data_IF_328266034537
#
_entry.id   IF_328266034537
#
_cell.length_a   1.000
_cell.length_b   1.000
_cell.length_c   1.000
_cell.angle_alpha   90.00
_cell.angle_beta   90.00
_cell.angle_gamma   90.00
#
_symmetry.space_group_name_H-M   'P 1'
#
loop_
_entity.id
_entity.type
_entity.pdbx_description
1 polymer ?
#
# COMPACT_ATOMS: atom_id res chain seq x y z
N UNK A 1 -3.87 -1.49 -14.35
CA UNK A 1 -4.48 -0.49 -13.66
C UNK A 1 -3.45 -0.02 -12.27
N UNK A 2 -2.06 0.56 -13.09
CA UNK A 2 -0.49 0.72 -12.54
C UNK A 2 -1.00 1.24 -11.14
N UNK A 3 -1.79 2.15 -11.31
CA UNK A 3 -2.24 3.03 -9.63
C UNK A 3 -3.91 3.02 -9.53
N UNK A 4 -4.31 2.13 -8.88
CA UNK A 4 -5.66 2.60 -8.28
C UNK A 4 -5.95 3.51 -7.41
N UNK A 5 -7.07 4.18 -8.05
CA UNK A 5 -6.54 5.72 -7.54
C UNK A 5 -7.74 6.09 -6.04
N UNK A 6 -8.22 4.72 -5.84
CA UNK A 6 -9.59 4.91 -4.76
C UNK A 6 -8.66 3.95 -3.74
N UNK A 7 -7.84 4.13 -3.87
CA UNK A 7 -7.04 2.42 -2.65
C UNK A 7 -6.85 3.15 -1.36
N UNK A 8 -7.20 4.74 -1.01
CA UNK A 8 -6.96 5.04 -0.05
C UNK A 8 -8.48 5.20 0.89
N UNK A 9 -9.54 4.92 -0.14
CA UNK A 9 -10.90 5.02 0.19
C UNK A 9 -11.30 3.52 0.47
N UNK A 10 -10.79 2.76 1.19
CA UNK A 10 -10.81 1.56 1.86
C UNK A 10 -11.43 1.13 2.59
N UNK A 11 -12.00 2.00 3.41
CA UNK A 11 -12.90 1.72 4.45
C UNK A 11 -14.18 2.42 4.61
N UNK A 12 -15.46 2.27 5.45
CA UNK A 12 -16.08 2.96 5.94
C UNK A 12 -16.32 4.12 5.76
N UNK A 13 -16.63 5.37 5.28
CA UNK A 13 -16.62 6.62 5.19
C UNK A 13 -17.87 7.21 5.84
N UNK A 14 -18.24 8.25 6.58
CA UNK A 14 -19.32 8.91 6.65
C UNK A 14 -20.84 8.80 5.73
N UNK A 15 -20.49 8.49 4.87
CA UNK A 15 -21.84 7.84 4.14
C UNK A 15 -22.25 6.32 3.91
N UNK A 16 -21.49 5.47 4.93
CA UNK A 16 -21.61 4.44 4.73
C UNK A 16 -21.32 3.55 3.73
N UNK A 17 -20.12 4.59 2.82
CA UNK A 17 -19.48 3.81 1.62
C UNK A 17 -18.02 3.14 1.53
N UNK A 18 -17.80 2.27 0.88
CA UNK A 18 -16.42 1.65 0.63
C UNK A 18 -16.24 2.30 -0.72
N UNK A 19 -15.61 3.52 -1.34
CA UNK A 19 -15.26 3.98 -2.38
C UNK A 19 -14.16 2.67 -3.82
N UNK A 20 -13.53 2.31 -2.76
CA UNK A 20 -12.79 0.84 -3.93
C UNK A 20 -13.22 -0.03 -4.02
N UNK A 21 -14.19 -0.47 -3.05
CA UNK A 21 -15.21 -1.70 -3.48
C UNK A 21 -16.03 -1.18 -3.76
N UNK A 22 -16.37 -0.16 -4.55
CA UNK A 22 -17.98 -0.10 -5.42
C UNK A 22 -17.06 0.12 -6.53
N UNK A 23 -15.21 0.72 -7.03
CA UNK A 23 -15.15 0.91 -7.92
C UNK A 23 -14.69 -0.91 -8.24
N UNK A 24 -14.35 -1.32 -7.79
CA UNK A 24 -14.05 -2.86 -7.98
C UNK A 24 -15.37 -3.39 -8.37
N UNK A 25 -16.75 -3.88 -7.68
CA UNK A 25 -17.87 -3.78 -8.29
C UNK A 25 -17.97 -3.55 -9.84
N UNK A 26 -17.81 -2.40 -9.88
CA UNK A 26 -18.06 -1.79 -11.74
C UNK A 26 -16.70 -2.56 -12.72
N UNK A 27 -15.56 -2.64 -11.95
CA UNK A 27 -14.93 -2.91 -13.23
C UNK A 27 -15.03 -4.69 -13.90
N UNK A 28 -15.52 -5.27 -12.08
CA UNK A 28 -16.04 -6.43 -12.69
C UNK A 28 -17.63 -6.79 -13.72
N UNK A 29 -18.76 -5.56 -13.01
CA UNK A 29 -19.37 -5.85 -13.73
C UNK A 29 -19.46 -5.28 -15.59
N UNK A 30 -18.36 -4.50 -15.60
CA UNK A 30 -17.75 -4.37 -17.08
C UNK A 30 -17.09 -5.47 -17.52
N UNK A 31 -17.12 -6.62 -16.77
CA UNK A 31 -16.52 -7.74 -17.81
C UNK A 31 -14.92 -7.61 -17.94
N UNK A 32 -14.27 -7.14 -16.26
CA UNK A 32 -13.04 -7.22 -16.17
C UNK A 32 -12.38 -8.74 -15.53
N UNK A 33 -12.20 -9.14 -15.72
CA UNK A 33 -12.08 -10.66 -15.33
C UNK A 33 -10.25 -10.73 -14.62
N UNK A 34 -9.51 -9.73 -14.77
CA UNK A 34 -8.24 -9.91 -13.93
C UNK A 34 -7.74 -8.46 -14.10
N UNK A 35 -7.17 -8.46 -12.26
CA UNK A 35 -6.10 -6.90 -12.11
C UNK A 35 -5.19 -6.89 -11.72
N UNK A 36 -4.20 -6.52 -12.63
CA UNK A 36 -3.04 -6.19 -12.17
C UNK A 36 -3.01 -4.86 -12.15
N UNK A 37 -2.12 -4.42 -10.90
CA UNK A 37 -1.86 -3.06 -9.81
C UNK A 37 -0.62 -3.19 -8.85
N UNK A 38 -0.12 -1.89 -8.86
CA UNK A 38 1.04 -1.99 -8.04
C UNK A 38 1.26 -1.06 -6.54
N UNK A 39 1.61 -2.16 -5.67
CA UNK A 39 1.70 -1.47 -4.49
C UNK A 39 0.02 -1.04 -3.66
N UNK A 40 -0.73 -1.51 -3.70
CA UNK A 40 -2.45 -1.80 -3.16
C UNK A 40 -1.85 -0.89 -1.70
N UNK A 41 -2.79 0.15 -1.12
CA UNK A 41 -2.55 0.49 0.99
C UNK A 41 -2.72 -0.21 1.42
N UNK A 42 -4.16 -1.34 0.69
CA UNK A 42 -3.88 -2.01 2.33
C UNK A 42 -4.20 -4.03 1.25
N UNK A 43 -3.90 -5.04 2.03
CA UNK A 43 -4.41 -6.23 1.27
C UNK A 43 -5.78 -6.43 1.58
N UNK A 44 -6.54 -5.92 2.26
CA UNK A 44 -7.66 -5.83 2.45
C UNK A 44 -8.36 -5.36 1.10
N UNK A 45 -7.56 -4.56 0.06
CA UNK A 45 -8.65 -4.05 -1.70
C UNK A 45 -8.28 -5.49 -2.12
N UNK A 46 -7.46 -6.36 -1.81
CA UNK A 46 -7.52 -7.37 -3.09
C UNK A 46 -8.73 -8.37 -2.85
N UNK A 47 -9.21 -8.24 -1.56
CA UNK A 47 -10.61 -8.79 -1.05
C UNK A 47 -11.84 -8.30 -1.52
N UNK A 48 -11.59 -7.00 -2.34
CA UNK A 48 -13.03 -6.29 -3.34
C UNK A 48 -13.27 -6.66 -4.02
N UNK A 49 -12.36 -7.84 -4.60
CA UNK A 49 -12.74 -8.02 -6.05
C UNK A 49 -12.77 -9.74 -5.53
N UNK A 50 -13.71 -10.45 -6.55
CA UNK A 50 -13.92 -11.31 -7.50
C UNK A 50 -13.43 -12.49 -7.81
N UNK A 51 -12.46 -11.21 -8.55
CA UNK A 51 -11.60 -12.08 -9.85
C UNK A 51 -10.08 -11.97 -9.08
N UNK A 52 -9.09 -12.52 -9.85
CA UNK A 52 -8.02 -12.89 -9.70
C UNK A 52 -7.31 -11.22 -9.55
N UNK A 53 -6.53 -10.91 -8.84
CA UNK A 53 -5.85 -9.93 -8.43
C UNK A 53 -4.25 -9.60 -8.12
N UNK A 54 -3.56 -9.40 -9.35
CA UNK A 54 -1.84 -9.15 -8.86
C UNK A 54 -1.42 -7.98 -8.93
N UNK A 55 -1.18 -8.20 -7.60
CA UNK A 55 -0.68 -6.90 -6.94
C UNK A 55 1.00 -6.46 -6.69
N UNK A 56 1.66 -6.11 -7.80
CA UNK A 56 2.54 -6.06 -7.74
C UNK A 56 3.68 -5.39 -6.80
N UNK A 57 4.97 -5.81 -6.19
CA UNK A 57 5.52 -4.76 -4.91
C UNK A 57 6.23 -4.12 -5.42
N UNK A 58 7.13 -3.17 -5.81
CA UNK A 58 8.03 -1.97 -6.65
C UNK A 58 9.23 -2.68 -5.85
N UNK A 59 9.28 -3.20 -4.83
CA UNK A 59 10.52 -2.52 -3.48
C UNK A 59 11.87 -3.40 -4.55
N UNK A 60 11.82 -4.62 -5.09
CA UNK A 60 12.97 -4.98 -5.38
C UNK A 60 13.43 -3.44 -6.80
N UNK A 61 12.92 -3.24 -7.39
CA UNK A 61 13.32 -1.76 -8.25
C UNK A 61 14.30 -0.84 -7.36
N UNK A 62 13.92 -0.83 -6.24
CA UNK A 62 14.92 0.76 -5.23
C UNK A 62 15.66 0.05 -4.91
N UNK A 63 15.58 -1.26 -4.43
CA UNK A 63 17.10 -1.85 -3.47
C UNK A 63 18.69 -1.71 -4.58
N UNK A 64 18.55 -1.66 -6.08
CA UNK A 64 19.88 -1.52 -6.23
C UNK A 64 20.37 -0.20 -5.91
N UNK A 65 18.95 1.15 -6.25
CA UNK A 65 19.60 2.33 -5.94
C UNK A 65 19.91 2.74 -4.63
N UNK A 66 19.21 2.03 -3.74
CA UNK A 66 19.60 2.60 -2.11
C UNK A 66 20.55 1.59 -1.37
N UNK A 67 21.51 0.63 -2.60
CA UNK A 67 23.11 0.49 -2.25
C UNK A 67 23.95 1.13 -2.49
N UNK A 68 23.26 2.20 -3.13
CA UNK A 68 24.19 3.31 -3.68
C UNK A 68 24.56 4.11 -2.73
N UNK A 69 23.97 4.08 -1.78
CA UNK A 69 23.93 5.15 -0.71
C UNK A 69 25.07 4.71 0.77
N UNK A 70 25.41 5.30 1.37
CA UNK A 70 26.46 5.00 2.39
C UNK A 70 26.26 5.35 3.86
N UNK A 71 25.74 4.52 5.04
CA UNK A 71 25.30 5.42 6.28
C UNK A 71 24.10 5.91 6.55
N UNK A 72 22.93 5.19 5.89
CA UNK A 72 20.82 5.50 6.20
C UNK A 72 20.78 4.41 7.07
N UNK A 73 19.78 4.63 7.61
CA UNK A 73 18.38 4.25 7.98
C UNK A 73 17.28 4.62 7.38
N UNK A 74 16.05 3.44 7.48
CA UNK A 74 14.93 3.92 6.51
C UNK A 74 13.66 3.64 7.75
N UNK A 75 12.79 4.67 7.84
CA UNK A 75 12.13 5.17 8.47
C UNK A 75 10.60 5.32 8.00
N UNK A 76 9.82 4.32 9.50
CA UNK A 76 8.60 4.43 8.47
C UNK A 76 7.90 5.46 9.40
N UNK A 77 7.32 5.98 8.64
CA UNK A 77 6.50 7.81 9.08
C UNK A 77 5.29 7.35 10.21
N UNK A 78 4.80 6.06 9.99
CA UNK A 78 3.79 5.63 10.64
C UNK A 78 3.47 4.19 10.80
N UNK A 79 2.75 4.07 12.01
CA UNK A 79 2.17 2.43 11.83
C UNK A 79 2.02 1.66 10.60
N UNK A 80 1.21 2.62 9.96
CA UNK A 80 1.16 1.43 8.36
C UNK A 80 1.65 1.01 7.35
N UNK A 81 3.21 1.29 7.65
CA UNK A 81 4.45 1.74 6.99
C UNK A 81 5.43 0.86 7.59
N UNK A 82 5.32 0.30 8.52
CA UNK A 82 6.30 -0.64 9.59
C UNK A 82 6.89 -1.36 8.95
N UNK A 83 5.87 -2.48 7.98
CA UNK A 83 5.87 -3.71 7.52
C UNK A 83 6.76 -3.41 6.47
N UNK A 84 6.24 -2.54 5.71
CA UNK A 84 7.33 -2.27 4.49
C UNK A 84 8.11 -1.92 4.50
N UNK A 85 8.64 -1.13 5.33
CA UNK A 85 10.18 -0.27 5.64
C UNK A 85 10.83 -1.34 6.71
N UNK A 86 10.21 -2.42 7.71
CA UNK A 86 11.58 -3.90 7.90
C UNK A 86 11.58 -4.57 6.75
N UNK A 87 10.36 -5.30 5.83
CA UNK A 87 10.59 -5.77 4.64
C UNK A 87 12.14 -5.38 3.58
N UNK A 88 12.29 -3.70 3.54
CA UNK A 88 13.41 -2.97 2.82
C UNK A 88 14.47 -3.03 3.59
N UNK A 89 14.91 -2.84 4.83
CA UNK A 89 15.75 -2.82 6.10
C UNK A 89 16.07 -4.52 5.57
N UNK A 90 15.49 -5.37 5.81
CA UNK A 90 16.12 -6.73 6.08
C UNK A 90 16.40 -7.03 4.61
N UNK A 91 16.15 -6.85 3.54
CA UNK A 91 16.76 -6.62 2.40
C UNK A 91 17.65 -6.20 1.89
N UNK A 92 17.96 -4.67 2.94
CA UNK A 92 19.21 -4.22 2.70
C UNK A 92 20.56 -4.34 3.72
N UNK A 93 19.95 -5.21 4.80
CA UNK A 93 20.71 -5.26 5.78
C UNK A 93 21.00 -4.27 7.02
N UNK A 94 20.26 -3.12 6.93
CA UNK A 94 20.46 -1.49 7.63
C UNK A 94 19.59 -1.82 8.34
N UNK A 95 19.54 -0.84 9.26
CA UNK A 95 18.89 -0.43 10.83
C UNK A 95 17.55 0.35 10.42
N UNK A 96 16.39 -0.12 10.93
CA UNK A 96 15.12 1.08 10.63
C UNK A 96 14.59 1.56 11.85
N UNK A 97 13.49 2.62 11.28
CA UNK A 97 13.33 3.45 12.60
C UNK A 97 11.92 3.47 11.96
N UNK A 98 11.00 3.98 13.29
CA UNK A 98 9.60 4.57 12.99
C UNK A 98 8.90 5.69 14.01
N UNK A 99 8.21 6.53 13.62
CA UNK A 99 7.90 7.71 13.98
C UNK A 99 6.27 7.35 14.70
N UNK A 100 6.43 7.46 16.23
CA UNK A 100 5.28 7.76 17.12
C UNK A 100 4.12 8.87 16.51
N UNK A 101 3.60 8.64 15.70
CA UNK A 101 3.00 10.24 15.85
C UNK A 101 1.52 9.67 16.27
N UNK A 102 1.72 11.42 17.42
CA UNK A 102 -0.39 11.40 18.04
C UNK A 102 -0.75 12.71 17.52
N UNK A 103 -1.35 12.38 17.18
CA UNK A 103 -2.72 13.84 16.70
C UNK A 103 -3.71 14.16 17.86
N UNK A 104 -3.32 15.52 18.20
CA UNK A 104 -4.21 16.18 18.71
C UNK A 104 -5.47 16.27 18.10
N UNK A 105 -6.45 15.53 18.13
CA UNK A 105 -7.80 15.91 17.61
C UNK A 105 -9.04 17.42 18.42
N UNK A 106 -8.11 17.78 18.85
CA UNK A 106 -8.58 18.68 19.95
C UNK A 106 -7.92 20.36 19.57
N UNK A 107 -8.29 20.88 18.50
CA UNK A 107 -7.74 21.73 17.65
C UNK A 107 -8.45 21.83 16.37
#
# INVERSE_FOLDING_TARGET
>A
MPYFGYVRQDNINSQNIIPAKLIADFLEKLGVNHIITIDLHSDKIEKFFNIPVSNLEPINLYIPFLRTYSNFVIVAPDKGSINRVQKISNLLNIDSAYINKERDINI
#
